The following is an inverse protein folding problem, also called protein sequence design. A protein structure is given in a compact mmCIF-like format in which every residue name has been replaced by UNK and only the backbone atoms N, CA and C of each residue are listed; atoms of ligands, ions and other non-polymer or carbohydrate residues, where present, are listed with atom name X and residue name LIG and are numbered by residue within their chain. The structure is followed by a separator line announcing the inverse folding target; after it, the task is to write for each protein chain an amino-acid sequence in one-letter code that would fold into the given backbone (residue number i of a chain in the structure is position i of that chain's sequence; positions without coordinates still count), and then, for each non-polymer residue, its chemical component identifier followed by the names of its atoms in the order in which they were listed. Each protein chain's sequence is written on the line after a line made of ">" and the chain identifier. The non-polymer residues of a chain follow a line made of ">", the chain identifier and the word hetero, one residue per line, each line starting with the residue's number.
data_IF_405310139905
#
_entry.id   IF_405310139905
#
_cell.length_a   1.000
_cell.length_b   1.000
_cell.length_c   1.000
_cell.angle_alpha   90.00
_cell.angle_beta   90.00
_cell.angle_gamma   90.00
#
_symmetry.space_group_name_H-M   'P 1'
#
loop_
_entity.id
_entity.type
_entity.pdbx_description
1 polymer ?
#
# COMPACT_ATOMS: atom_id res chain seq x y z
N UNK A 1 6.98 -12.94 24.34
CA UNK A 1 7.70 -12.13 23.30
C UNK A 1 8.60 -11.28 23.31
N UNK A 2 9.55 -10.68 22.77
CA UNK A 2 10.31 -9.73 23.73
C UNK A 2 9.16 -8.26 23.40
N UNK A 3 9.56 -7.31 24.28
CA UNK A 3 8.85 -5.96 23.85
C UNK A 3 9.09 -4.86 22.72
N UNK A 4 10.36 -5.28 21.84
CA UNK A 4 10.60 -4.96 20.84
C UNK A 4 9.75 -5.45 19.63
N UNK A 5 9.53 -7.09 19.63
CA UNK A 5 8.97 -7.77 18.39
C UNK A 5 7.30 -7.26 18.55
N UNK A 6 6.81 -6.74 19.89
CA UNK A 6 5.47 -6.27 20.03
C UNK A 6 5.10 -4.94 19.24
N UNK A 7 6.26 -4.44 19.78
CA UNK A 7 5.93 -3.09 18.69
C UNK A 7 6.31 -3.05 17.42
N UNK A 8 7.53 -3.83 16.90
CA UNK A 8 7.57 -4.16 15.53
C UNK A 8 6.25 -4.50 14.98
N UNK A 9 5.39 -5.15 15.59
CA UNK A 9 4.12 -6.41 14.80
C UNK A 9 3.18 -5.01 14.83
N UNK A 10 2.94 -3.90 15.90
CA UNK A 10 2.04 -2.97 15.86
C UNK A 10 2.41 -1.93 15.13
N UNK A 11 3.42 -1.64 14.58
CA UNK A 11 3.82 -0.37 13.32
C UNK A 11 3.39 -1.32 12.61
N UNK A 12 3.97 -2.75 11.99
CA UNK A 12 3.29 -3.34 11.20
C UNK A 12 1.88 -3.66 10.46
N UNK A 13 1.14 -3.53 11.34
CA UNK A 13 -0.33 -3.73 11.16
C UNK A 13 -0.50 -2.36 10.60
N UNK A 14 -0.44 -1.14 11.40
CA UNK A 14 -0.61 0.30 11.23
C UNK A 14 -0.10 0.01 9.83
N UNK A 15 1.21 -0.11 9.25
CA UNK A 15 1.53 0.22 7.76
C UNK A 15 0.75 -0.72 7.12
N UNK A 16 0.57 -1.39 7.54
CA UNK A 16 -0.52 -2.13 6.77
C UNK A 16 -2.13 -1.66 5.93
N UNK A 17 -2.44 -1.19 7.34
CA UNK A 17 -3.95 -0.47 7.58
C UNK A 17 -3.50 0.49 6.41
N UNK A 18 -2.59 2.02 6.78
CA UNK A 18 -2.15 2.53 5.64
C UNK A 18 -1.68 2.49 4.75
N UNK A 19 -1.05 1.33 4.62
CA UNK A 19 -0.55 1.11 2.45
C UNK A 19 -1.94 0.34 1.94
N UNK A 20 -2.53 -0.11 3.02
CA UNK A 20 -4.03 -0.51 1.94
C UNK A 20 -4.90 0.70 1.41
N UNK A 21 -5.31 2.00 2.86
CA UNK A 21 -5.72 3.37 2.27
C UNK A 21 -5.33 3.66 1.38
N UNK A 22 -3.54 3.84 1.37
CA UNK A 22 -2.81 5.06 0.82
C UNK A 22 -3.16 4.27 -1.05
N UNK A 23 -3.53 2.94 -1.13
CA UNK A 23 -3.80 2.72 -2.51
C UNK A 23 -5.16 3.18 -3.08
N UNK A 24 -5.94 3.15 -2.41
CA UNK A 24 -6.77 4.29 -3.00
C UNK A 24 -6.54 5.67 -3.90
N UNK A 25 -5.92 6.92 -3.29
CA UNK A 25 -5.50 7.36 -4.05
C UNK A 25 -4.72 7.00 -4.72
N UNK A 26 -3.95 6.74 -5.10
CA UNK A 26 -2.70 5.58 -5.91
C UNK A 26 -3.68 5.61 -7.23
N UNK A 27 -4.83 4.69 -7.05
CA UNK A 27 -5.61 4.15 -7.81
C UNK A 27 -6.40 4.97 -8.98
N UNK A 28 -6.82 6.10 -8.25
CA UNK A 28 -7.30 7.28 -8.41
C UNK A 28 -6.27 8.33 -9.31
N UNK A 29 -5.37 8.42 -8.83
CA UNK A 29 -3.85 9.28 -10.03
C UNK A 29 -3.32 7.77 -10.86
N UNK A 30 -3.97 6.72 -11.17
CA UNK A 30 -3.49 6.10 -11.87
C UNK A 30 -4.36 6.27 -12.91
N UNK A 31 -5.71 6.24 -12.82
CA UNK A 31 -6.96 5.97 -13.74
C UNK A 31 -6.67 7.36 -14.35
N UNK A 32 -7.39 8.44 -13.98
CA UNK A 32 -7.00 9.73 -14.13
C UNK A 32 -5.99 10.17 -14.56
N UNK A 33 -4.35 9.63 -14.96
CA UNK A 33 -3.39 9.71 -15.46
C UNK A 33 -3.69 8.87 -16.32
N UNK A 34 -3.68 7.70 -16.45
CA UNK A 34 -4.06 6.97 -17.91
C UNK A 34 -4.66 7.63 -18.94
N UNK A 35 -6.30 7.87 -18.10
CA UNK A 35 -6.99 8.54 -19.29
C UNK A 35 -6.52 9.71 -20.23
N UNK A 36 -5.91 10.55 -19.96
CA UNK A 36 -4.70 11.80 -20.36
C UNK A 36 -3.23 11.13 -21.36
N UNK A 37 -3.20 9.83 -20.90
CA UNK A 37 -1.80 9.69 -21.84
C UNK A 37 -2.38 9.20 -23.56
N UNK A 38 -1.59 9.56 -24.57
CA UNK A 38 -1.80 9.55 -26.05
C UNK A 38 -2.85 7.96 -25.93
N UNK A 39 -2.99 7.92 -27.30
CA UNK A 39 -3.51 6.58 -27.26
C UNK A 39 -1.97 4.95 -27.48
N UNK A 40 -1.41 5.89 -27.67
CA UNK A 40 0.19 5.04 -28.17
C UNK A 40 0.78 4.49 -27.02
N UNK A 41 0.29 5.29 -25.90
CA UNK A 41 1.17 5.06 -24.97
C UNK A 41 0.05 4.43 -23.94
N UNK A 42 -1.21 3.73 -24.18
CA UNK A 42 -2.10 3.35 -23.04
C UNK A 42 -1.91 2.07 -23.42
N UNK A 43 -1.23 1.28 -22.52
CA UNK A 43 -0.86 0.12 -21.84
C UNK A 43 -2.03 -0.55 -21.06
N UNK A 44 -1.85 -1.65 -21.11
CA UNK A 44 -3.29 -1.95 -19.46
C UNK A 44 -2.34 -1.05 -18.26
N UNK A 45 -3.05 -1.39 -17.21
CA UNK A 45 -3.09 -0.71 -16.27
C UNK A 45 -1.62 -1.67 -15.47
N UNK A 46 -1.18 -1.77 -14.78
CA UNK A 46 0.08 -2.88 -14.34
C UNK A 46 -0.73 -3.91 -13.20
N UNK A 47 -1.37 -3.07 -12.29
CA UNK A 47 -2.27 -4.35 -11.13
C UNK A 47 -3.19 -5.04 -12.61
N UNK A 48 -3.81 -4.96 -13.04
CA UNK A 48 -4.30 -5.75 -14.56
C UNK A 48 -3.64 -7.12 -15.08
N UNK A 49 -2.69 -6.14 -15.56
CA UNK A 49 -1.36 -6.89 -16.45
C UNK A 49 -0.67 -8.11 -15.45
N UNK A 50 -0.63 -7.71 -14.27
CA UNK A 50 0.00 -8.78 -13.43
C UNK A 50 -0.92 -9.83 -12.72
N UNK A 51 -2.20 -9.32 -12.61
CA UNK A 51 -3.17 -10.45 -11.97
C UNK A 51 -3.14 -11.39 -13.23
N UNK A 52 -3.30 -11.10 -14.34
CA UNK A 52 -4.10 -11.50 -15.33
C UNK A 52 -2.51 -12.80 -15.78
N UNK A 53 -1.46 -12.08 -15.82
CA UNK A 53 -0.52 -13.28 -16.15
C UNK A 53 -0.28 -13.84 -14.86
N UNK A 54 0.10 -13.66 -13.47
CA UNK A 54 0.04 -14.68 -12.86
C UNK A 54 -1.79 -15.92 -13.25
N UNK A 55 -2.90 -15.20 -13.13
CA UNK A 55 -3.94 -16.05 -13.49
C UNK A 55 -3.76 -17.24 -14.52
N UNK A 56 -2.79 -16.80 -15.54
CA UNK A 56 -2.67 -18.00 -16.65
C UNK A 56 -1.61 -18.69 -16.19
N UNK A 57 -0.56 -18.17 -15.42
CA UNK A 57 0.59 -19.35 -14.94
C UNK A 57 -0.04 -20.24 -14.54
N UNK A 58 -1.17 -20.01 -13.45
CA UNK A 58 -1.46 -21.00 -12.61
C UNK A 58 -2.90 -21.91 -13.04
N UNK A 59 -2.97 -21.70 -14.56
CA UNK A 59 -4.29 -22.15 -15.09
C UNK A 59 -5.59 -21.61 -14.83
N UNK A 60 -5.91 -20.47 -13.66
CA UNK A 60 -7.21 -19.91 -13.85
C UNK A 60 -7.55 -19.09 -14.38
N UNK A 61 -7.07 -18.56 -15.43
CA UNK A 61 -7.47 -17.81 -15.77
C UNK A 61 -8.67 -17.35 -17.00
N UNK A 62 -8.97 -19.05 -17.49
CA UNK A 62 -9.72 -19.60 -18.29
C UNK A 62 -10.98 -19.60 -17.63
N UNK A 63 -11.15 -19.89 -16.32
CA UNK A 63 -12.25 -19.84 -15.67
C UNK A 63 -12.72 -19.02 -14.54
N UNK A 64 -12.28 -17.62 -14.85
CA UNK A 64 -12.62 -16.16 -14.38
C UNK A 64 -13.53 -15.71 -15.28
N UNK A 65 -14.70 -15.22 -14.61
CA UNK A 65 -15.50 -14.23 -14.97
C UNK A 65 -14.74 -12.82 -15.25
N UNK A 66 -15.66 -11.74 -15.99
CA UNK A 66 -15.26 -10.75 -15.84
C UNK A 66 -15.27 -10.03 -14.47
N UNK A 67 -16.15 -10.22 -13.75
CA UNK A 67 -16.41 -9.73 -12.14
C UNK A 67 -15.13 -10.15 -11.87
N UNK A 68 -14.77 -11.43 -11.39
CA UNK A 68 -13.75 -12.62 -10.93
C UNK A 68 -12.20 -11.88 -11.13
N UNK A 69 -12.03 -11.62 -12.55
CA UNK A 69 -10.76 -10.52 -12.68
C UNK A 69 -10.18 -9.05 -12.06
N UNK A 70 -12.05 -8.77 -12.27
CA UNK A 70 -11.57 -7.16 -11.71
C UNK A 70 -11.55 -7.38 -10.18
N UNK A 71 -12.42 -8.00 -9.71
CA UNK A 71 -11.98 -8.50 -8.08
C UNK A 71 -10.16 -9.13 -8.01
N UNK A 72 -9.91 -10.09 -8.35
CA UNK A 72 -8.98 -10.37 -8.01
C UNK A 72 -7.46 -9.34 -8.42
N UNK A 73 -7.90 -8.17 -9.31
CA UNK A 73 -7.16 -7.13 -9.45
C UNK A 73 -7.08 -6.09 -8.71
N UNK A 74 -8.14 -5.91 -8.16
CA UNK A 74 -8.40 -4.96 -6.91
C UNK A 74 -7.57 -5.69 -5.84
N UNK A 75 -7.83 -7.26 -5.19
CA UNK A 75 -7.21 -7.85 -4.25
C UNK A 75 -5.68 -7.64 -4.22
N UNK A 76 -5.85 -7.85 -5.39
CA UNK A 76 -3.98 -8.34 -5.70
C UNK A 76 -3.29 -7.10 -5.40
N UNK A 77 -3.87 -5.64 -6.03
CA UNK A 77 -3.42 -4.26 -6.01
C UNK A 77 -2.73 -3.67 -4.76
N UNK A 78 -4.34 -3.69 -4.02
CA UNK A 78 -4.67 -3.54 -2.42
C UNK A 78 -3.79 -4.17 -1.38
N UNK A 79 -3.83 -5.60 -1.83
CA UNK A 79 -2.71 -6.33 -0.77
C UNK A 79 -1.30 -6.55 -1.15
N UNK A 80 -0.88 -6.20 -2.52
CA UNK A 80 0.42 -5.26 -2.32
C UNK A 80 0.62 -4.09 -1.93
N UNK A 81 -0.04 -3.30 -2.13
CA UNK A 81 0.02 -1.73 -1.05
C UNK A 81 -0.11 -2.05 0.44
N UNK A 82 -0.71 -3.12 0.61
CA UNK A 82 -0.92 -3.34 2.14
C UNK A 82 -0.07 -4.35 2.31
N UNK A 83 1.22 -5.24 2.13
CA UNK A 83 2.31 -5.78 2.32
C UNK A 83 3.29 -4.66 2.21
N UNK A 84 3.60 -3.93 1.63
CA UNK A 84 4.36 -3.29 1.04
C UNK A 84 4.26 -1.75 2.22
N UNK A 85 3.11 -1.41 2.93
CA UNK A 85 2.42 -0.89 4.16
C UNK A 85 3.53 -1.54 5.16
N UNK A 86 3.27 -2.55 5.44
CA UNK A 86 3.63 -3.35 6.84
C UNK A 86 4.98 -3.47 7.02
N UNK A 87 6.14 -3.14 5.85
CA UNK A 87 7.48 -3.22 5.61
C UNK A 87 7.88 -2.21 5.98
N UNK A 88 7.09 -1.26 5.80
CA UNK A 88 7.16 0.37 5.76
C UNK A 88 7.18 0.19 7.35
N UNK A 89 6.02 0.12 7.86
CA UNK A 89 5.48 0.30 9.41
C UNK A 89 6.88 -0.30 10.06
N UNK A 90 6.76 -1.28 10.07
CA UNK A 90 8.20 -2.24 10.31
C UNK A 90 9.23 -1.20 10.38
N UNK A 91 9.63 -0.65 9.99
CA UNK A 91 10.97 -0.37 10.02
C UNK A 91 10.88 1.37 9.98
N UNK A 92 9.91 2.26 9.97
CA UNK A 92 10.34 3.74 9.64
C UNK A 92 10.12 3.83 10.99
N UNK A 93 10.21 4.06 12.22
CA UNK A 93 10.70 4.13 13.23
C UNK A 93 12.32 4.30 13.59
N UNK A 94 12.97 3.46 13.05
CA UNK A 94 14.14 3.26 13.02
C UNK A 94 14.99 4.86 12.10
N UNK A 95 14.49 5.05 11.43
CA UNK A 95 14.58 6.42 10.17
C UNK A 95 14.45 7.97 10.65
N UNK A 96 15.23 8.22 10.78
CA UNK A 96 15.20 9.89 11.67
C UNK A 96 15.40 10.65 10.10
N UNK A 97 13.81 10.91 9.88
CA UNK A 97 13.42 12.19 8.52
C UNK A 97 12.42 12.35 8.75
N UNK A 98 12.06 13.66 8.32
CA UNK A 98 10.64 14.16 7.95
C UNK A 98 9.58 13.00 7.26
N UNK A 99 8.35 12.95 7.40
CA UNK A 99 7.77 12.12 7.08
C UNK A 99 6.87 11.89 5.63
N UNK A 100 7.41 13.75 5.18
CA UNK A 100 7.29 13.29 3.30
C UNK A 100 8.47 12.50 2.66
N UNK A 101 9.73 12.63 3.19
CA UNK A 101 11.08 12.30 2.36
C UNK A 101 10.70 10.93 2.94
N UNK A 102 10.29 10.33 4.27
CA UNK A 102 10.07 8.95 4.34
C UNK A 102 9.22 8.02 2.99
N UNK A 103 8.32 8.92 3.14
CA UNK A 103 6.90 8.92 1.91
C UNK A 103 7.49 8.51 0.57
N UNK A 104 8.20 9.79 0.37
CA UNK A 104 8.73 9.91 -1.44
C UNK A 104 9.58 8.56 -1.58
N UNK A 105 10.63 8.40 -0.57
CA UNK A 105 11.70 7.70 -0.64
C UNK A 105 11.00 6.26 -0.69
N UNK A 106 9.67 5.58 0.39
CA UNK A 106 9.09 3.90 0.08
C UNK A 106 8.45 4.22 -1.06
N UNK A 107 7.97 4.96 -1.73
CA UNK A 107 7.36 5.06 -3.06
C UNK A 107 8.04 4.65 -4.30
N UNK A 108 9.54 5.75 -4.00
CA UNK A 108 10.49 5.77 -5.10
C UNK A 108 10.98 4.28 -5.20
N UNK A 109 11.25 3.61 -3.95
CA UNK A 109 11.55 2.37 -3.86
C UNK A 109 10.95 1.33 -4.12
N UNK A 110 9.64 1.13 -3.46
CA UNK A 110 8.62 0.13 -4.19
C UNK A 110 8.46 0.64 -5.77
N UNK A 111 8.66 1.95 -6.33
CA UNK A 111 8.16 1.58 -7.87
C UNK A 111 9.61 1.04 -8.65
N UNK A 112 10.97 1.51 -7.89
CA UNK A 112 12.16 0.80 -8.34
C UNK A 112 12.47 -0.62 -8.49
N UNK A 113 12.17 -1.04 -7.52
CA UNK A 113 12.19 -2.58 -6.78
C UNK A 113 11.02 -3.29 -7.75
N UNK A 114 9.88 -2.49 -7.59
CA UNK A 114 8.67 -3.71 -9.07
C UNK A 114 9.00 -3.52 -10.21
N UNK A 115 9.38 -2.38 -10.42
CA UNK A 115 9.21 -2.08 -12.19
C UNK A 115 10.79 -1.76 -12.70
N UNK A 116 11.66 -2.25 -12.54
CA UNK A 116 12.99 -2.28 -12.68
C UNK A 116 14.02 -3.79 -11.87
N UNK A 117 13.28 -4.20 -11.28
CA UNK A 117 13.64 -5.17 -10.15
C UNK A 117 12.80 -6.62 -10.22
N UNK A 118 11.94 -7.02 -9.60
CA UNK A 118 11.62 -8.35 -8.94
C UNK A 118 10.36 -8.35 -9.95
N UNK A 119 9.86 -7.48 -10.55
CA UNK A 119 8.58 -8.21 -11.42
C UNK A 119 8.90 -8.44 -13.10
N UNK A 120 9.60 -7.78 -13.53
CA UNK A 120 11.02 -8.03 -14.90
C UNK A 120 11.68 -9.59 -14.68
N UNK A 121 12.25 -9.72 -13.67
CA UNK A 121 12.86 -10.45 -13.13
C UNK A 121 12.68 -11.98 -13.18
N UNK A 122 10.98 -11.93 -12.75
CA UNK A 122 10.21 -13.21 -12.71
C UNK A 122 9.37 -13.07 -14.08
N UNK A 123 9.71 -12.30 -14.84
CA UNK A 123 8.92 -12.61 -16.18
C UNK A 123 7.38 -12.11 -15.92
N UNK A 124 7.01 -11.53 -15.05
CA UNK A 124 5.47 -10.86 -14.73
C UNK A 124 5.17 -9.87 -15.14
N UNK A 125 6.03 -8.79 -15.49
CA UNK A 125 6.14 -7.26 -16.20
C UNK A 125 7.54 -6.95 -17.16
N UNK A 126 6.85 -6.31 -17.83
CA UNK A 126 8.21 -5.70 -18.70
C UNK A 126 9.08 -5.19 -18.09
N UNK A 127 10.16 -4.64 -18.35
CA UNK A 127 11.10 -3.44 -17.32
C UNK A 127 10.24 -2.07 -17.30
N UNK A 128 10.71 -1.39 -16.96
CA UNK A 128 10.77 -0.14 -17.33
C UNK A 128 11.33 0.69 -18.25
N UNK A 129 12.41 0.31 -18.40
CA UNK A 129 13.13 0.61 -19.40
C UNK A 129 12.88 0.20 -20.88
N UNK A 130 11.64 -0.48 -21.03
CA UNK A 130 10.83 -1.26 -22.61
C UNK A 130 9.26 -0.50 -22.76
N UNK A 131 9.27 0.47 -21.68
CA UNK A 131 8.06 1.41 -21.78
C UNK A 131 8.32 2.52 -22.17
N UNK A 132 7.41 3.59 -22.64
CA UNK A 132 7.04 4.66 -23.18
C UNK A 132 7.28 5.32 -22.05
N UNK A 133 8.02 6.72 -22.07
CA UNK A 133 8.43 7.54 -20.45
C UNK A 133 7.51 8.10 -20.13
N UNK A 134 6.04 8.38 -21.14
CA UNK A 134 4.95 9.24 -20.29
C UNK A 134 4.37 8.06 -19.17
N UNK A 135 4.37 6.86 -19.70
CA UNK A 135 3.95 5.77 -19.25
C UNK A 135 4.85 5.31 -17.23
N UNK A 136 5.99 5.69 -17.75
CA UNK A 136 7.48 5.67 -16.53
C UNK A 136 6.41 7.01 -15.65
N UNK A 137 6.56 8.60 -16.10
CA UNK A 137 6.08 9.15 -14.93
C UNK A 137 4.95 9.32 -14.62
N UNK A 138 3.67 8.52 -15.19
CA UNK A 138 2.57 8.08 -14.26
C UNK A 138 2.34 7.37 -13.47
N UNK A 139 3.69 6.32 -13.70
CA UNK A 139 3.49 5.06 -12.44
C UNK A 139 4.68 5.92 -11.25
N UNK A 140 5.92 6.29 -11.66
CA UNK A 140 6.69 7.21 -10.53
C UNK A 140 5.01 8.01 -9.76
N UNK A 141 5.18 8.99 -10.69
CA UNK A 141 3.94 9.94 -10.30
C UNK A 141 2.92 9.52 -8.92
N UNK A 142 2.11 8.08 -9.50
CA UNK A 142 1.18 6.93 -8.53
C UNK A 142 2.03 6.74 -7.65
N UNK A 143 3.27 5.95 -7.65
CA UNK A 143 4.02 5.41 -6.28
C UNK A 143 4.68 6.87 -5.33
N UNK A 144 4.53 8.04 -5.66
CA UNK A 144 4.65 9.30 -4.87
C UNK A 144 3.53 9.49 -4.00
N UNK A 145 2.34 9.08 -4.66
CA UNK A 145 0.93 9.77 -4.14
C UNK A 145 1.17 8.55 -3.43
N UNK A 146 1.16 7.14 -3.98
CA UNK A 146 1.12 5.94 -2.41
C UNK A 146 1.68 5.95 -1.47
N UNK A 147 3.24 6.34 -1.59
CA UNK A 147 4.11 6.63 -0.32
C UNK A 147 3.90 7.83 0.71
N UNK A 148 3.68 8.65 -0.09
CA UNK A 148 3.26 10.21 0.69
C UNK A 148 1.90 9.89 1.68
N UNK A 149 1.25 9.53 0.83
CA UNK A 149 -0.62 9.03 1.67
C UNK A 149 -0.31 8.20 2.76
N UNK A 150 0.46 6.49 2.08
CA UNK A 150 0.87 5.80 3.04
C UNK A 150 1.82 6.66 4.71
N UNK A 151 2.52 7.32 4.27
CA UNK A 151 3.37 7.46 5.48
C UNK A 151 2.81 8.75 6.45
N UNK A 152 1.92 9.39 5.79
CA UNK A 152 0.89 10.05 6.63
C UNK A 152 0.38 9.69 6.93
N UNK A 153 -0.66 8.71 6.68
CA UNK A 153 -1.42 7.74 7.52
C UNK A 153 -0.83 6.99 8.65
N UNK A 154 0.16 6.49 8.01
CA UNK A 154 1.17 5.89 9.04
C UNK A 154 1.42 6.87 10.27
N UNK A 155 1.47 7.79 10.16
CA UNK A 155 2.43 9.10 11.31
C UNK A 155 1.06 9.31 12.13
N UNK A 156 -0.25 9.58 11.35
CA UNK A 156 -1.22 9.75 11.87
C UNK A 156 -1.94 8.73 13.07
N UNK A 157 -1.64 7.14 12.42
CA UNK A 157 -2.68 6.19 12.99
C UNK A 157 -1.49 6.02 14.70
N UNK A 158 -0.28 6.40 14.36
CA UNK A 158 0.41 6.32 15.40
C UNK A 158 0.52 7.16 16.53
N UNK A 159 0.30 8.22 16.24
CA UNK A 159 -0.17 9.49 17.25
C UNK A 159 -1.52 9.21 18.01
N UNK A 160 -2.03 8.58 17.13
CA UNK A 160 -3.80 8.22 18.06
C UNK A 160 -3.26 6.91 18.95
N UNK A 161 -2.47 6.07 18.27
CA UNK A 161 -2.40 4.82 18.97
C UNK A 161 -1.51 5.55 20.38
N UNK A 162 -0.07 6.27 20.22
CA UNK A 162 0.32 6.70 21.47
C UNK A 162 0.09 7.96 21.90
N UNK A 163 -1.14 8.78 21.73
CA UNK A 163 -1.79 9.70 22.36
C UNK A 163 -3.50 9.81 22.16
N UNK A 164 -3.57 8.94 22.66
CA UNK A 164 -5.19 8.36 22.63
C UNK A 164 -6.34 9.81 22.80
N UNK A 165 -7.16 10.53 21.97
CA UNK A 165 -7.54 11.76 22.31
C UNK A 165 -9.12 11.39 23.41
N UNK A 166 -9.02 12.66 23.76
CA UNK A 166 -10.45 13.04 24.93
C UNK A 166 -10.95 11.65 24.86
N UNK A 167 -11.86 11.88 23.54
CA UNK A 167 -12.97 10.66 23.07
C UNK A 167 -12.72 9.17 23.21
N UNK A 168 -11.73 8.62 22.98
CA UNK A 168 -11.04 7.27 23.24
C UNK A 168 -11.13 6.84 24.77
N UNK A 169 -10.81 7.88 26.06
CA UNK A 169 -10.84 7.98 27.45
C UNK A 169 -12.01 7.96 27.73
N UNK A 170 -13.20 8.83 27.24
CA UNK A 170 -14.56 8.75 27.59
C UNK A 170 -14.97 6.90 27.68
N UNK A 171 -14.80 6.24 26.93
CA UNK A 171 -15.24 5.17 26.37
C UNK A 171 -14.71 3.88 27.50
N UNK A 172 -14.15 3.91 28.24
CA UNK A 172 -13.55 3.16 29.33
C UNK A 172 -15.15 2.79 30.45
N UNK A 173 -15.49 2.24 30.73
CA UNK A 173 -16.66 1.27 31.50
C UNK A 173 -15.65 1.88 33.02
N UNK A 174 -16.20 2.91 33.62
CA UNK A 174 -15.72 3.00 35.24
C UNK A 174 -16.05 2.10 35.92
N UNK A 175 -15.27 1.72 36.56
CA UNK A 175 -15.03 0.21 37.35
C UNK A 175 -15.86 0.37 37.94
N UNK A 176 -16.89 -0.80 38.62
CA UNK A 176 -17.96 -1.04 39.12
C UNK A 176 -17.38 -1.10 40.59
N UNK A 177 -17.55 -0.41 41.68
CA UNK A 177 -17.35 -0.34 42.94
C UNK A 177 -18.29 -1.05 43.23
N UNK A 178 -18.30 -2.27 43.32
CA UNK A 178 -19.34 -2.73 44.16
C UNK A 178 -19.02 -2.48 46.35
N UNK A 179 -20.36 -1.68 45.89
CA UNK A 179 -20.38 -1.34 47.54
C UNK A 179 -21.36 -2.50 47.97
N UNK A 180 -20.68 -3.20 48.48
CA UNK A 180 -20.95 -4.54 49.23
C UNK A 180 -21.14 -3.74 50.62
N UNK A 181 -22.04 -3.25 51.43
CA UNK A 181 -22.39 -2.88 52.88
C UNK A 181 -23.53 -3.60 53.19
N UNK A 182 -23.33 -4.34 54.16
CA UNK A 182 -23.90 -4.49 55.21
C UNK A 182 -25.44 -4.68 55.15
#
# INVERSE_FOLDING_TARGET
>A
MSKTAERSSLHAVIGLVAGVVATGPMTVAMILGHRRLAAAHRYPLPPREITMKLAREVGLSKHMSSEMRSAATLLGHFGYGGAAGAIYGAVSDEIDAPVLVKGITAGLLLWGASYLGWLPGAGVLKSATDHPVPRNVLMVGAHLVWGTAMAAMTNLLEDEVHHPGPRALASTPAPHHDVLSR
#
